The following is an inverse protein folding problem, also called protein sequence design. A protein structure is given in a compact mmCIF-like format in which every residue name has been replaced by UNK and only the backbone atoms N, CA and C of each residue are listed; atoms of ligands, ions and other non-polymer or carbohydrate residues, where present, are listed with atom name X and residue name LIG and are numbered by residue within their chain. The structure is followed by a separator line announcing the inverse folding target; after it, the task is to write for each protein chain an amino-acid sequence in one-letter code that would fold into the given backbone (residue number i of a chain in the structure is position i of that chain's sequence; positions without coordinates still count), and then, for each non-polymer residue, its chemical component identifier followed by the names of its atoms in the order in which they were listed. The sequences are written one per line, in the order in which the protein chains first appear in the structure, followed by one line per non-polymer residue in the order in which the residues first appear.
data_IF_945989255884
#
_entry.id   IF_945989255884
#
_cell.length_a   1.000
_cell.length_b   1.000
_cell.length_c   1.000
_cell.angle_alpha   90.00
_cell.angle_beta   90.00
_cell.angle_gamma   90.00
#
_symmetry.space_group_name_H-M   'P 1'
#
loop_
_entity.id
_entity.type
_entity.pdbx_description
1 polymer ?
#
# COMPACT_ATOMS: atom_id res chain seq x y z
N UNK A 1 61.36 -35.61 46.09
CA UNK A 1 61.23 -36.58 45.41
C UNK A 1 59.73 -36.63 43.99
N UNK A 2 61.17 -36.42 43.17
CA UNK A 2 60.35 -35.93 41.69
C UNK A 2 59.91 -37.24 41.05
N UNK A 3 58.92 -38.01 40.46
CA UNK A 3 58.27 -38.84 39.78
C UNK A 3 58.43 -38.56 38.40
N UNK A 4 59.14 -38.52 37.12
CA UNK A 4 58.69 -38.29 36.04
C UNK A 4 57.13 -39.48 35.59
N UNK A 5 56.64 -39.17 35.15
CA UNK A 5 55.52 -40.24 34.45
C UNK A 5 55.57 -39.82 32.53
N UNK A 6 56.01 -41.04 31.93
CA UNK A 6 56.09 -40.79 30.67
C UNK A 6 54.75 -40.61 29.68
N UNK A 7 54.93 -39.37 29.02
CA UNK A 7 54.00 -39.43 28.07
C UNK A 7 53.89 -40.66 26.71
N UNK A 8 52.85 -41.29 26.38
CA UNK A 8 52.32 -42.64 25.66
C UNK A 8 51.64 -42.02 24.79
N UNK A 9 52.27 -41.83 23.03
CA UNK A 9 51.65 -41.66 22.37
C UNK A 9 50.38 -41.87 21.75
N UNK A 10 49.41 -41.21 21.37
CA UNK A 10 48.19 -41.42 20.85
C UNK A 10 48.34 -41.02 19.59
N UNK A 11 47.73 -41.95 18.58
CA UNK A 11 48.47 -42.28 16.94
C UNK A 11 47.19 -41.84 15.94
N UNK A 12 47.68 -40.49 15.64
CA UNK A 12 46.86 -39.71 14.20
C UNK A 12 45.79 -40.89 13.64
N UNK A 13 44.67 -41.28 13.71
CA UNK A 13 44.18 -41.38 12.46
C UNK A 13 44.18 -41.34 11.18
N UNK A 14 43.92 -42.24 10.38
CA UNK A 14 44.81 -41.79 9.12
C UNK A 14 43.65 -41.74 7.84
N UNK A 15 43.97 -40.76 7.27
CA UNK A 15 43.26 -39.38 6.15
C UNK A 15 42.76 -41.03 4.88
N UNK A 16 41.71 -41.75 5.49
CA UNK A 16 40.83 -42.42 4.43
C UNK A 16 39.59 -42.48 5.33
N UNK A 17 38.59 -41.39 4.89
CA UNK A 17 37.52 -41.54 4.33
C UNK A 17 36.62 -40.27 3.85
N UNK A 18 37.21 -40.44 2.51
CA UNK A 18 36.78 -38.37 1.69
C UNK A 18 35.85 -39.93 0.62
N UNK A 19 34.64 -39.61 0.88
CA UNK A 19 33.80 -40.01 -0.04
C UNK A 19 32.51 -40.30 0.72
N UNK A 20 31.96 -39.17 1.11
CA UNK A 20 30.72 -39.00 0.95
C UNK A 20 29.89 -37.13 1.24
N UNK A 21 30.79 -36.72 -0.06
CA UNK A 21 30.07 -35.42 0.37
C UNK A 21 28.62 -35.61 -0.67
N UNK A 22 27.63 -36.04 0.00
CA UNK A 22 26.44 -35.76 -0.85
C UNK A 22 26.39 -34.31 -1.25
N UNK A 23 26.54 -34.19 -2.17
CA UNK A 23 26.27 -32.57 -3.27
C UNK A 23 24.61 -32.70 -3.36
N UNK A 24 24.26 -31.80 -2.39
CA UNK A 24 22.88 -31.13 -2.87
C UNK A 24 22.83 -30.49 -4.47
N UNK A 25 22.57 -30.72 -5.14
CA UNK A 25 21.95 -30.07 -6.22
C UNK A 25 21.21 -29.23 -6.07
N UNK A 26 21.85 -28.26 -5.78
CA UNK A 26 20.57 -26.86 -6.03
C UNK A 26 20.02 -27.03 -7.46
N UNK A 27 18.88 -27.07 -7.28
CA UNK A 27 18.05 -27.16 -8.32
C UNK A 27 18.20 -26.03 -9.11
N UNK A 28 18.67 -25.25 -9.99
CA UNK A 28 18.70 -24.41 -10.72
C UNK A 28 17.47 -23.80 -11.31
N UNK A 29 15.99 -24.63 -10.93
CA UNK A 29 15.05 -24.47 -11.67
C UNK A 29 14.17 -23.75 -10.36
N UNK A 30 14.44 -22.74 -9.93
CA UNK A 30 13.39 -21.96 -9.09
C UNK A 30 12.80 -20.71 -10.39
N UNK A 31 12.19 -21.08 -11.00
CA UNK A 31 11.30 -20.25 -11.31
C UNK A 31 11.42 -19.07 -10.30
N UNK A 32 11.66 -17.89 -10.36
CA UNK A 32 11.84 -17.02 -8.95
C UNK A 32 10.23 -16.64 -8.59
N UNK A 33 10.31 -17.29 -7.71
CA UNK A 33 9.34 -16.75 -6.77
C UNK A 33 8.59 -15.43 -7.26
N UNK A 34 7.71 -15.41 -7.59
CA UNK A 34 6.90 -14.16 -7.93
C UNK A 34 5.86 -13.95 -6.95
N UNK A 35 6.05 -12.68 -6.52
CA UNK A 35 4.93 -12.31 -5.24
C UNK A 35 3.92 -11.70 -5.93
N UNK A 36 2.97 -11.72 -5.21
CA UNK A 36 1.67 -10.90 -5.96
C UNK A 36 1.63 -9.57 -5.02
N UNK A 37 1.57 -8.70 -5.61
CA UNK A 37 1.20 -7.36 -4.73
C UNK A 37 -0.40 -6.24 -5.41
N UNK A 38 -1.21 -6.51 -4.95
CA UNK A 38 -2.35 -6.12 -5.49
C UNK A 38 -2.80 -4.60 -5.12
N UNK A 39 -3.48 -4.03 -5.44
CA UNK A 39 -3.83 -2.59 -5.45
C UNK A 39 -5.45 -2.37 -5.76
N UNK A 40 -6.00 -2.17 -4.74
CA UNK A 40 -7.50 -1.83 -4.98
C UNK A 40 -8.08 -0.30 -4.04
N UNK A 41 -8.65 0.23 -4.67
CA UNK A 41 -9.46 1.44 -4.96
C UNK A 41 -10.40 1.62 -4.50
N UNK A 42 -10.59 2.03 -3.22
CA UNK A 42 -12.13 1.62 -2.44
C UNK A 42 -13.63 2.42 -3.30
N UNK A 43 -14.07 1.61 -3.45
CA UNK A 43 -15.40 1.98 -4.39
C UNK A 43 -15.78 3.28 -4.17
N UNK A 44 -16.92 3.82 -5.26
CA UNK A 44 -17.57 5.47 -5.04
C UNK A 44 -18.03 5.53 -3.41
N UNK A 45 -17.39 6.63 -3.26
CA UNK A 45 -18.15 7.26 -1.76
C UNK A 45 -19.62 8.33 -2.40
N UNK A 46 -19.58 8.62 -1.07
CA UNK A 46 -20.80 9.40 -1.19
C UNK A 46 -20.04 11.11 -1.54
N UNK A 47 -19.24 11.37 -1.15
CA UNK A 47 -18.48 12.41 -1.82
C UNK A 47 -17.73 12.17 -3.06
N UNK A 48 -17.55 11.33 -3.60
CA UNK A 48 -17.57 10.75 -5.07
C UNK A 48 -18.31 11.40 -6.06
N UNK A 49 -19.57 10.96 -5.39
CA UNK A 49 -21.07 11.27 -6.11
C UNK A 49 -21.53 12.14 -6.46
N UNK A 50 -21.36 13.26 -4.88
CA UNK A 50 -21.60 14.56 -4.67
C UNK A 50 -20.51 15.01 -5.19
N UNK A 51 -19.01 15.13 -6.01
CA UNK A 51 -18.13 15.62 -6.90
C UNK A 51 -17.75 16.68 -5.82
N UNK A 52 -17.55 15.96 -4.84
CA UNK A 52 -16.70 16.90 -3.29
C UNK A 52 -15.02 16.73 -3.09
N UNK A 53 -14.25 17.64 -2.66
CA UNK A 53 -13.22 17.29 -2.82
C UNK A 53 -13.31 16.13 -1.05
N UNK A 54 -12.82 14.94 -0.85
CA UNK A 54 -13.13 13.97 0.09
C UNK A 54 -11.64 13.99 1.11
N UNK A 55 -10.45 13.95 0.73
CA UNK A 55 -9.69 13.94 1.45
C UNK A 55 -9.31 12.90 2.63
N UNK A 56 -9.47 13.45 3.95
CA UNK A 56 -9.28 12.70 5.28
C UNK A 56 -10.90 12.57 5.66
N UNK A 57 -11.78 13.19 5.07
CA UNK A 57 -13.01 13.20 5.78
C UNK A 57 -13.68 11.65 5.34
N UNK A 58 -14.62 11.44 6.61
CA UNK A 58 -14.25 9.85 6.91
C UNK A 58 -15.85 9.41 6.57
N UNK A 59 -16.36 9.28 4.58
CA UNK A 59 -17.83 9.66 4.17
C UNK A 59 -17.74 7.66 4.00
N UNK A 60 -19.12 6.92 3.93
CA UNK A 60 -19.84 6.31 3.46
C UNK A 60 -19.05 5.82 1.87
N UNK A 61 -19.46 4.17 1.38
CA UNK A 61 -19.70 4.21 0.42
C UNK A 61 -21.04 4.42 -0.31
N UNK A 62 -21.44 4.43 -1.60
CA UNK A 62 -22.50 4.53 -1.93
C UNK A 62 -22.90 2.85 -2.41
N UNK A 63 -24.14 2.50 -3.12
CA UNK A 63 -25.04 1.16 -3.42
C UNK A 63 -23.61 0.86 -4.46
N UNK A 64 -23.57 2.13 -5.07
CA UNK A 64 -22.27 1.51 -6.46
C UNK A 64 -21.09 1.41 -6.22
N UNK A 65 -20.78 2.01 -5.13
CA UNK A 65 -19.34 1.74 -4.46
C UNK A 65 -19.29 0.26 -3.88
N UNK A 66 -20.30 -0.20 -3.15
CA UNK A 66 -20.13 -1.81 -2.45
C UNK A 66 -20.52 -2.62 -4.23
N UNK A 67 -21.08 -2.30 -4.92
CA UNK A 67 -21.39 -3.25 -6.28
C UNK A 67 -19.68 -3.02 -6.57
N UNK A 68 -19.08 -2.16 -6.82
CA UNK A 68 -17.92 -1.75 -6.63
C UNK A 68 -16.96 -2.79 -6.20
N UNK A 69 -16.95 -2.97 -4.73
CA UNK A 69 -16.59 -3.78 -4.44
C UNK A 69 -16.77 -5.09 -4.43
N UNK A 70 -18.02 -5.58 -4.24
CA UNK A 70 -18.19 -6.80 -4.92
C UNK A 70 -17.19 -7.48 -6.15
N UNK A 71 -17.76 -6.77 -6.83
CA UNK A 71 -16.98 -6.90 -8.11
C UNK A 71 -15.53 -6.99 -8.11
N UNK A 72 -15.07 -5.95 -7.92
CA UNK A 72 -13.21 -6.33 -7.46
C UNK A 72 -12.59 -7.79 -6.62
N UNK A 73 -13.53 -8.31 -5.65
CA UNK A 73 -13.66 -9.51 -4.98
C UNK A 73 -13.52 -10.64 -6.41
N UNK A 74 -14.62 -10.34 -7.49
CA UNK A 74 -14.76 -11.44 -8.05
C UNK A 74 -13.81 -11.32 -9.06
N UNK A 75 -13.23 -10.52 -10.01
CA UNK A 75 -12.43 -10.18 -10.06
C UNK A 75 -11.05 -10.72 -10.06
N UNK A 76 -10.92 -11.06 -8.89
CA UNK A 76 -9.20 -11.46 -7.81
C UNK A 76 -9.75 -12.69 -7.35
N UNK A 77 -10.89 -12.97 -7.51
CA UNK A 77 -10.94 -14.93 -7.11
C UNK A 77 -10.75 -15.53 -8.44
N UNK A 78 -11.16 -15.17 -9.28
CA UNK A 78 -11.13 -15.96 -10.46
C UNK A 78 -9.78 -15.82 -10.73
N UNK A 79 -8.81 -14.87 -10.69
CA UNK A 79 -7.35 -14.62 -10.75
C UNK A 79 -6.93 -16.75 -10.01
N UNK A 80 -7.67 -16.69 -8.75
CA UNK A 80 -6.93 -17.56 -7.58
C UNK A 80 -5.81 -17.27 -6.66
N UNK A 81 -6.05 -15.84 -6.56
CA UNK A 81 -4.24 -15.20 -5.74
C UNK A 81 -5.15 -15.55 -4.12
N UNK A 82 -4.27 -16.64 -3.57
CA UNK A 82 -4.42 -16.44 -2.04
C UNK A 82 -3.53 -15.43 -1.38
N UNK A 83 -3.57 -14.00 -0.73
CA UNK A 83 -3.46 -13.51 0.01
C UNK A 83 -2.55 -13.95 1.22
N UNK A 84 -1.95 -13.24 1.95
CA UNK A 84 -1.11 -13.72 3.04
C UNK A 84 -1.18 -11.97 4.16
N UNK A 85 -1.84 -10.99 3.85
CA UNK A 85 -1.79 -10.10 4.71
C UNK A 85 -2.93 -9.25 3.40
N UNK A 86 -3.84 -8.55 4.33
CA UNK A 86 -4.12 -6.86 3.63
C UNK A 86 -3.82 -5.87 4.88
N UNK A 87 -3.52 -4.91 4.05
CA UNK A 87 -3.18 -3.46 4.38
C UNK A 87 -4.48 -2.07 3.97
N UNK A 88 -4.87 -1.99 4.75
CA UNK A 88 -6.04 -0.85 4.81
C UNK A 88 -5.68 0.78 5.49
N UNK A 89 -6.17 1.37 4.58
CA UNK A 89 -6.27 2.94 5.86
C UNK A 89 -7.36 3.04 6.60
N UNK A 90 -7.51 3.77 7.78
CA UNK A 90 -8.01 3.86 8.97
C UNK A 90 -9.56 4.86 8.04
N UNK A 91 -9.86 4.81 7.20
CA UNK A 91 -11.19 5.49 6.53
C UNK A 91 -11.94 4.68 5.96
N UNK A 92 -13.24 5.10 6.54
CA UNK A 92 -14.20 3.34 6.41
C UNK A 92 -14.82 3.38 5.24
N UNK A 93 -14.57 4.18 4.08
CA UNK A 93 -14.91 3.40 2.91
C UNK A 93 -13.49 2.73 2.39
N UNK A 94 -12.38 3.04 2.78
CA UNK A 94 -11.43 1.87 2.21
C UNK A 94 -11.53 0.40 3.26
N UNK A 95 -12.11 0.41 4.25
CA UNK A 95 -12.23 -0.72 5.47
C UNK A 95 -13.03 -1.24 4.86
N UNK A 96 -14.67 -0.88 4.42
CA UNK A 96 -15.58 -1.57 3.91
C UNK A 96 -15.25 -2.15 2.53
N UNK A 97 -14.42 -1.37 1.77
CA UNK A 97 -13.85 -2.24 0.44
C UNK A 97 -13.51 -3.34 0.96
N UNK A 98 -12.27 -2.81 1.32
CA UNK A 98 -11.08 -4.38 1.72
C UNK A 98 -12.16 -5.50 2.75
N UNK A 99 -13.31 -5.07 3.17
CA UNK A 99 -14.02 -6.19 3.76
C UNK A 99 -14.89 -6.83 2.94
N UNK A 100 -15.41 -6.25 1.53
CA UNK A 100 -16.60 -6.88 0.64
C UNK A 100 -15.55 -7.61 -0.01
N UNK A 101 -13.98 -7.39 -0.50
CA UNK A 101 -13.18 -7.69 -1.32
C UNK A 101 -12.79 -9.24 -0.55
N UNK A 102 -12.43 -9.21 0.81
CA UNK A 102 -12.06 -10.22 1.05
C UNK A 102 -13.11 -11.28 1.40
N UNK A 103 -14.12 -11.13 1.61
CA UNK A 103 -15.55 -11.94 1.91
C UNK A 103 -15.87 -12.53 0.50
N UNK A 104 -15.54 -12.09 -0.81
CA UNK A 104 -15.34 -12.62 -2.05
C UNK A 104 -14.48 -13.26 -2.44
N UNK A 105 -13.49 -13.24 -1.40
CA UNK A 105 -11.89 -14.17 -2.14
C UNK A 105 -12.47 -16.02 -1.25
N UNK A 106 -13.09 -15.43 -0.03
CA UNK A 106 -13.32 -16.56 1.57
C UNK A 106 -11.99 -16.39 1.79
N UNK A 107 -11.74 -15.63 1.93
CA UNK A 107 -10.22 -14.88 2.87
C UNK A 107 -10.31 -13.66 4.04
N UNK A 108 -12.21 -13.83 4.62
CA UNK A 108 -11.74 -12.79 6.01
C UNK A 108 -11.32 -13.24 7.34
N UNK A 109 -10.49 -14.47 7.35
CA UNK A 109 -9.48 -14.55 8.14
C UNK A 109 -8.55 -14.28 8.04
N UNK A 110 -8.05 -13.40 7.53
CA UNK A 110 -6.21 -12.72 6.93
C UNK A 110 -6.19 -12.02 8.05
N UNK A 111 -4.87 -11.85 8.13
CA UNK A 111 -4.31 -10.64 8.92
C UNK A 111 -4.18 -9.28 8.37
N UNK A 112 -4.99 -8.34 9.14
CA UNK A 112 -5.47 -7.01 8.48
C UNK A 112 -4.51 -6.01 8.95
N UNK A 113 -3.64 -5.09 8.41
CA UNK A 113 -3.49 -4.30 9.50
C UNK A 113 -3.42 -2.79 8.82
N UNK A 114 -4.68 -1.49 10.06
CA UNK A 114 -4.75 -0.81 9.34
C UNK A 114 -3.69 0.56 9.54
N UNK A 115 -3.38 1.54 8.41
CA UNK A 115 -2.48 2.36 8.85
C UNK A 115 -3.46 3.46 8.35
N UNK A 116 -3.39 4.62 9.04
CA UNK A 116 -3.71 6.19 8.87
C UNK A 116 -2.21 6.76 7.82
N UNK A 117 -1.03 6.38 7.51
CA UNK A 117 -0.41 6.15 6.27
C UNK A 117 -1.16 5.98 5.21
N UNK A 118 -2.09 4.92 5.15
CA UNK A 118 -2.35 4.73 3.80
C UNK A 118 -3.73 5.46 3.30
N UNK A 119 -4.23 6.46 4.31
CA UNK A 119 -5.09 7.64 4.35
C UNK A 119 -4.95 8.25 3.18
N UNK A 120 -6.48 8.72 2.18
CA UNK A 120 -5.96 9.10 1.07
C UNK A 120 -5.43 11.02 1.43
N UNK A 121 -4.67 11.16 0.18
CA UNK A 121 -4.39 12.67 -0.03
C UNK A 121 -4.76 13.65 0.79
N UNK A 122 -4.44 13.96 1.90
CA UNK A 122 -4.99 15.53 2.66
C UNK A 122 -4.96 17.09 1.71
N UNK A 123 -6.30 17.26 1.40
CA UNK A 123 -6.55 18.22 0.72
C UNK A 123 -6.81 19.77 1.60
N UNK A 124 -6.18 19.41 2.54
CA UNK A 124 -6.87 20.97 3.03
C UNK A 124 -7.76 21.60 3.67
N UNK A 125 -8.09 22.78 3.44
CA UNK A 125 -8.94 23.68 3.51
C UNK A 125 -10.24 23.33 1.90
N UNK A 126 -9.76 22.68 1.08
CA UNK A 126 -10.38 22.23 0.15
C UNK A 126 -11.33 20.65 0.40
N UNK A 127 -11.19 20.16 1.53
CA UNK A 127 -11.96 19.11 2.11
C UNK A 127 -13.45 19.66 1.97
N UNK A 128 -13.95 18.85 1.94
CA UNK A 128 -16.01 19.71 1.40
C UNK A 128 -16.30 20.37 0.95
N UNK A 129 -15.63 21.28 -0.30
CA UNK A 129 -16.20 21.65 -1.38
C UNK A 129 -15.98 20.96 -2.59
N UNK A 130 -17.32 21.86 -3.20
CA UNK A 130 -17.28 20.99 -4.60
C UNK A 130 -16.67 21.45 -5.58
N UNK A 131 -15.84 20.37 -6.55
CA UNK A 131 -14.62 20.49 -7.35
C UNK A 131 -15.27 21.49 -8.33
N UNK A 132 -16.37 21.70 -9.10
CA UNK A 132 -17.18 22.33 -9.60
C UNK A 132 -16.94 23.87 -9.25
N UNK A 133 -18.02 24.20 -8.39
CA UNK A 133 -17.74 25.52 -7.48
C UNK A 133 -16.17 25.65 -7.34
N UNK A 134 -15.78 25.17 -7.08
CA UNK A 134 -14.17 25.34 -6.99
C UNK A 134 -13.51 25.58 -7.89
N UNK A 135 -13.38 25.00 -9.12
CA UNK A 135 -12.98 25.76 -10.34
C UNK A 135 -13.52 26.92 -11.00
N UNK A 136 -14.73 26.74 -10.94
CA UNK A 136 -15.46 28.14 -10.90
C UNK A 136 -15.33 29.55 -10.52
N UNK A 137 -14.46 29.29 -8.52
CA UNK A 137 -13.76 30.52 -8.42
C UNK A 137 -12.34 30.64 -8.18
N UNK A 138 -11.82 29.83 -8.43
CA UNK A 138 -9.87 28.99 -8.77
C UNK A 138 -9.72 28.92 -10.06
N UNK A 139 -10.11 28.92 -10.68
CA UNK A 139 -10.24 28.44 -12.18
C UNK A 139 -9.62 26.83 -12.58
N UNK A 140 -10.11 26.46 -13.80
CA UNK A 140 -9.85 25.21 -14.15
C UNK A 140 -8.69 24.68 -13.63
N UNK A 141 -7.37 25.54 -14.43
CA UNK A 141 -5.45 25.07 -13.95
C UNK A 141 -5.14 24.98 -12.84
N UNK A 142 -5.54 25.86 -11.97
CA UNK A 142 -5.56 25.82 -10.66
C UNK A 142 -6.16 24.63 -9.56
N UNK A 143 -7.40 24.63 -10.04
CA UNK A 143 -8.02 23.46 -9.36
C UNK A 143 -7.31 22.13 -9.92
N UNK A 144 -6.87 21.99 -11.50
CA UNK A 144 -6.11 21.17 -12.26
C UNK A 144 -4.80 20.44 -11.18
N UNK A 145 -4.04 21.79 -10.97
CA UNK A 145 -2.88 21.56 -10.16
C UNK A 145 -3.08 20.97 -8.81
N UNK A 146 -3.87 21.49 -7.77
CA UNK A 146 -4.41 20.95 -6.66
C UNK A 146 -4.70 19.42 -6.97
N UNK A 147 -5.09 19.04 -8.08
CA UNK A 147 -5.63 17.70 -7.77
C UNK A 147 -4.79 16.97 -8.38
N UNK A 148 -4.13 17.11 -9.11
CA UNK A 148 -3.20 15.96 -9.79
C UNK A 148 -1.90 16.29 -9.96
N UNK A 149 -1.24 17.78 -10.21
CA UNK A 149 0.43 17.94 -9.96
C UNK A 149 1.23 17.03 -8.26
N UNK A 150 2.38 16.86 -9.04
CA UNK A 150 3.15 16.36 -7.98
C UNK A 150 3.49 17.42 -6.99
N UNK A 151 3.71 18.32 -7.37
CA UNK A 151 4.65 19.30 -5.68
C UNK A 151 3.80 20.32 -4.91
N UNK A 152 2.07 20.74 -6.11
CA UNK A 152 1.74 21.54 -6.03
C UNK A 152 0.62 21.50 -4.39
N UNK A 153 0.85 22.55 -3.84
CA UNK A 153 0.28 22.31 -2.02
C UNK A 153 -1.22 23.18 -2.12
N UNK A 154 -2.01 22.39 -2.38
CA UNK A 154 -3.83 22.87 -1.65
C UNK A 154 -3.60 23.88 -0.17
N UNK A 155 -4.65 24.93 -0.02
CA UNK A 155 -4.61 25.37 0.73
C UNK A 155 -4.36 24.69 2.01
N UNK A 156 -3.92 25.08 3.09
CA UNK A 156 -3.49 24.59 4.23
C UNK A 156 -5.24 24.46 5.32
N UNK A 157 -5.27 23.85 6.15
CA UNK A 157 -6.44 23.68 6.79
C UNK A 157 -6.00 24.91 8.18
N UNK A 158 -6.71 25.46 8.16
CA UNK A 158 -7.08 26.17 9.50
C UNK A 158 -6.31 25.53 10.82
N UNK A 159 -5.72 26.20 11.56
CA UNK A 159 -5.16 26.28 13.42
C UNK A 159 -6.39 25.40 13.56
N UNK A 160 -7.63 26.15 14.00
CA UNK A 160 -8.74 25.17 14.95
C UNK A 160 -8.92 24.09 13.99
N UNK A 161 -9.09 23.63 12.82
CA UNK A 161 -9.34 22.88 11.70
C UNK A 161 -8.49 21.58 12.40
N UNK A 162 -6.92 21.92 11.70
CA UNK A 162 -6.35 21.31 12.19
C UNK A 162 -6.17 20.68 13.99
N UNK A 163 -6.18 21.74 14.77
CA UNK A 163 -6.23 21.00 16.47
C UNK A 163 -7.76 20.01 16.38
N UNK A 164 -9.08 20.43 15.95
CA UNK A 164 -9.91 19.87 15.69
C UNK A 164 -9.63 17.97 15.24
N UNK A 165 -8.80 18.41 14.02
CA UNK A 165 -8.42 16.66 13.42
C UNK A 165 -7.96 16.09 14.44
N UNK A 166 -6.85 16.50 15.07
CA UNK A 166 -5.69 15.84 16.26
C UNK A 166 -6.32 15.36 17.41
N UNK A 167 -7.62 15.49 17.26
CA UNK A 167 -8.96 15.19 18.38
C UNK A 167 -9.44 13.91 18.24
N UNK A 168 -9.17 13.34 16.65
CA UNK A 168 -10.04 12.25 15.97
C UNK A 168 -9.63 10.94 16.85
N UNK A 169 -10.08 9.73 17.40
CA UNK A 169 -9.80 8.60 17.86
C UNK A 169 -8.86 8.15 17.03
N UNK A 170 -8.43 7.96 15.90
CA UNK A 170 -7.58 7.66 15.03
C UNK A 170 -6.48 7.99 14.88
N UNK A 171 -6.38 9.38 15.15
CA UNK A 171 -4.83 9.83 15.11
C UNK A 171 -4.19 10.39 16.25
N UNK A 172 -5.00 10.00 17.57
CA UNK A 172 -5.12 10.53 19.10
C UNK A 172 -3.63 9.74 19.84
N UNK A 173 -2.73 9.41 19.05
CA UNK A 173 -1.66 8.35 19.21
C UNK A 173 -0.25 9.03 18.55
N UNK A 174 -0.75 10.37 17.60
CA UNK A 174 0.07 11.10 16.70
C UNK A 174 0.26 12.63 17.12
N UNK A 175 1.37 12.95 17.40
CA UNK A 175 1.37 14.11 17.50
C UNK A 175 0.75 15.21 16.59
N UNK A 176 0.58 16.67 16.71
CA UNK A 176 -0.40 17.68 16.37
C UNK A 176 0.14 17.66 14.54
N UNK A 177 1.78 17.93 15.00
CA UNK A 177 3.01 17.99 13.97
C UNK A 177 3.18 16.92 13.27
N UNK A 178 2.22 15.94 13.34
CA UNK A 178 2.99 15.01 12.16
C UNK A 178 1.65 14.37 11.51
N UNK A 179 0.41 15.53 12.05
CA UNK A 179 -0.52 15.10 10.69
C UNK A 179 -0.50 16.27 10.00
N UNK A 180 -0.82 15.65 8.43
CA UNK A 180 -1.31 16.76 7.72
C UNK A 180 -2.48 17.65 7.34
N UNK A 181 -1.95 18.82 7.06
CA UNK A 181 -2.53 20.15 7.19
C UNK A 181 -2.98 20.42 6.10
N UNK A 182 -2.10 19.16 4.84
CA UNK A 182 -2.38 19.95 2.86
C UNK A 182 -1.59 18.92 3.10
N UNK A 183 -1.27 18.68 1.92
CA UNK A 183 -0.52 17.71 0.77
C UNK A 183 -0.22 17.59 -0.49
N UNK A 184 0.71 17.74 -1.23
CA UNK A 184 1.01 17.33 -2.35
C UNK A 184 1.03 15.76 -2.67
N UNK A 185 1.20 15.32 -4.00
CA UNK A 185 1.23 13.75 -4.21
C UNK A 185 2.54 13.68 -3.62
N UNK A 186 3.64 13.82 -3.34
CA UNK A 186 5.13 13.89 -3.15
C UNK A 186 4.73 13.86 -1.66
N UNK A 187 4.20 15.06 -0.88
CA UNK A 187 4.34 14.94 0.57
C UNK A 187 3.53 13.28 1.46
N UNK A 188 2.49 13.05 0.19
CA UNK A 188 1.53 11.87 0.20
C UNK A 188 2.13 10.43 -0.15
N UNK A 189 3.10 10.67 -0.49
CA UNK A 189 4.38 9.24 -0.73
C UNK A 189 5.53 9.41 0.55
N UNK A 190 5.77 10.61 1.08
CA UNK A 190 6.84 10.60 1.97
C UNK A 190 6.09 10.18 3.52
N UNK A 191 4.33 10.55 3.27
CA UNK A 191 3.70 9.98 4.49
C UNK A 191 3.68 8.35 4.36
N UNK A 192 3.42 7.55 3.23
CA UNK A 192 3.02 6.36 2.94
C UNK A 192 4.02 5.35 3.23
N UNK A 193 5.75 5.93 2.32
CA UNK A 193 6.67 5.37 2.10
C UNK A 193 7.30 4.47 3.83
N UNK A 194 6.49 4.89 4.87
CA UNK A 194 7.24 4.50 6.54
C UNK A 194 6.32 2.70 6.06
N UNK A 195 5.14 3.00 6.30
CA UNK A 195 4.36 1.64 5.93
C UNK A 195 4.83 0.89 4.90
N UNK A 196 4.97 1.40 3.71
CA UNK A 196 5.89 0.16 2.58
C UNK A 196 6.71 -0.81 2.59
N UNK A 197 7.85 0.61 3.42
CA UNK A 197 9.11 0.19 3.76
C UNK A 197 9.17 -0.97 5.17
N UNK A 198 8.47 -0.10 6.16
CA UNK A 198 8.63 -1.53 7.46
C UNK A 198 7.83 -2.39 7.72
N UNK A 199 6.76 -2.47 6.54
CA UNK A 199 5.66 -3.82 6.50
C UNK A 199 5.48 -4.29 5.30
N UNK A 200 4.73 -3.20 3.90
CA UNK A 200 4.34 -4.21 3.23
C UNK A 200 5.68 -5.13 2.19
N UNK A 201 6.67 -3.72 1.98
CA UNK A 201 7.75 -4.70 1.64
C UNK A 201 8.52 -5.60 1.96
N UNK A 202 8.47 -6.17 3.34
CA UNK A 202 9.02 -7.08 4.23
C UNK A 202 8.37 -8.39 3.90
N UNK A 203 6.62 -8.14 4.21
CA UNK A 203 6.03 -8.98 3.85
C UNK A 203 6.21 -9.84 2.19
N UNK A 204 6.64 -9.07 1.34
CA UNK A 204 6.61 -9.17 0.24
C UNK A 204 7.91 -10.15 0.05
N UNK A 205 9.04 -9.63 0.89
CA UNK A 205 10.42 -10.31 1.12
C UNK A 205 10.36 -11.75 1.43
N UNK A 206 9.22 -12.00 2.33
CA UNK A 206 8.89 -12.67 3.02
C UNK A 206 8.36 -14.01 2.10
N UNK A 207 8.17 -13.48 0.65
CA UNK A 207 7.19 -14.52 0.18
C UNK A 207 5.92 -14.27 0.18
N UNK A 208 5.20 -13.59 0.23
CA UNK A 208 3.86 -13.20 0.75
C UNK A 208 2.90 -12.79 -0.61
N UNK A 209 1.85 -12.81 -0.38
CA UNK A 209 1.04 -12.02 -1.57
C UNK A 209 0.25 -10.97 -0.47
N UNK A 210 0.13 -10.11 -1.37
CA UNK A 210 -0.52 -8.77 -0.35
C UNK A 210 -1.32 -8.07 -1.02
N UNK A 211 -2.46 -7.51 -0.30
CA UNK A 211 -3.71 -6.77 -0.46
C UNK A 211 -3.73 -5.56 -0.18
N UNK A 212 -3.23 -4.64 -0.55
CA UNK A 212 -3.98 -3.05 -0.13
C UNK A 212 -5.18 -2.50 -0.68
N UNK A 213 -5.42 -2.05 0.39
CA UNK A 213 -7.14 -1.59 -0.39
C UNK A 213 -7.11 0.06 0.41
N UNK A 214 -6.97 0.87 -0.44
CA UNK A 214 -6.81 2.57 0.02
C UNK A 214 -7.52 3.94 -0.99
N UNK A 215 -6.53 4.59 -1.47
CA UNK A 215 -7.11 5.54 -2.14
C UNK A 215 -6.53 5.88 -3.30
N UNK A 216 -7.16 7.15 -4.17
CA UNK A 216 -6.60 7.33 -5.57
C UNK A 216 -5.13 7.92 -5.42
N UNK A 217 -5.07 8.86 -4.63
CA UNK A 217 -3.81 9.64 -4.61
C UNK A 217 -2.58 8.54 -3.45
N UNK A 218 -2.82 8.04 -2.25
CA UNK A 218 -1.93 6.76 -2.18
C UNK A 218 -1.39 6.31 -2.67
N UNK A 219 -2.50 5.01 -3.26
CA UNK A 219 -2.43 4.03 -3.72
C UNK A 219 -1.39 4.84 -5.41
N UNK A 220 -1.25 6.04 -6.01
CA UNK A 220 -1.04 6.28 -7.05
C UNK A 220 0.61 7.06 -6.89
N UNK A 221 1.00 7.42 -5.41
CA UNK A 221 2.04 8.00 -4.77
C UNK A 221 3.37 6.63 -5.07
N UNK A 222 2.34 5.57 -4.29
CA UNK A 222 3.36 3.92 -4.46
C UNK A 222 3.70 3.41 -6.04
N UNK A 223 2.60 3.82 -6.94
CA UNK A 223 2.53 3.40 -8.14
C UNK A 223 4.15 4.22 -8.62
N UNK A 224 4.24 5.71 -8.50
CA UNK A 224 4.87 6.92 -9.05
C UNK A 224 6.44 6.05 -8.69
N UNK A 225 6.25 5.07 -6.90
CA UNK A 225 7.74 4.85 -6.24
C UNK A 225 8.07 3.44 -7.39
N UNK A 226 7.16 2.32 -7.36
CA UNK A 226 7.16 1.30 -7.76
C UNK A 226 7.42 0.97 -9.32
N UNK A 227 7.11 2.56 -10.26
CA UNK A 227 7.62 2.34 -11.35
C UNK A 227 8.45 2.88 -11.79
N UNK A 228 8.92 3.89 -10.86
CA UNK A 228 10.19 5.04 -11.28
C UNK A 228 9.40 5.91 -12.19
N UNK A 229 7.55 6.64 -12.07
CA UNK A 229 7.43 7.31 -13.02
C UNK A 229 7.74 8.64 -12.98
N UNK A 230 8.14 9.21 -13.78
CA UNK A 230 7.63 11.00 -14.06
C UNK A 230 6.79 11.74 -13.86
N UNK A 231 7.04 12.95 -12.94
CA UNK A 231 6.03 13.53 -12.97
C UNK A 231 4.79 14.18 -14.09
N UNK A 232 5.09 14.05 -15.23
CA UNK A 232 4.17 14.24 -16.58
C UNK A 232 3.05 12.73 -16.61
N UNK A 233 4.10 11.75 -16.35
CA UNK A 233 3.40 10.40 -16.38
C UNK A 233 2.75 10.27 -15.14
N UNK A 234 2.71 10.11 -14.10
CA UNK A 234 2.13 9.91 -12.75
C UNK A 234 0.95 10.77 -12.93
N UNK A 235 0.75 11.97 -13.28
CA UNK A 235 -0.30 13.08 -14.17
C UNK A 235 -1.60 12.30 -14.52
N UNK A 236 -0.71 11.49 -15.35
CA UNK A 236 -1.99 10.76 -16.30
C UNK A 236 -2.46 9.66 -16.02
N UNK A 237 -1.56 8.87 -15.15
CA UNK A 237 -1.98 7.56 -14.51
C UNK A 237 -3.27 7.86 -13.40
N UNK A 238 -4.26 6.60 -13.68
CA UNK A 238 -5.66 6.64 -13.57
C UNK A 238 -5.79 5.35 -12.54
N UNK A 239 -6.43 5.07 -11.07
CA UNK A 239 -6.82 3.99 -10.43
C UNK A 239 -7.80 4.39 -10.57
N UNK A 240 -8.92 3.37 -11.14
CA UNK A 240 -10.63 3.58 -10.71
C UNK A 240 -10.80 3.24 -9.39
N UNK A 241 -12.11 3.46 -9.13
CA UNK A 241 -12.67 2.97 -8.27
C UNK A 241 -13.31 1.07 -8.24
N UNK A 242 -12.54 0.21 -7.22
CA UNK A 242 -13.18 -0.95 -7.50
C UNK A 242 -12.37 -1.78 -8.47
N UNK A 243 -11.28 -1.44 -9.04
CA UNK A 243 -10.45 -2.09 -10.37
C UNK A 243 -9.30 -2.41 -9.74
N UNK A 244 -8.68 -4.31 -9.27
CA UNK A 244 -7.55 -4.33 -9.13
C UNK A 244 -6.50 -4.21 -10.25
N UNK A 245 -5.51 -3.43 -9.70
CA UNK A 245 -3.99 -3.00 -9.92
C UNK A 245 -3.22 -4.32 -9.61
N UNK A 246 -3.13 -5.09 -10.52
CA UNK A 246 -2.02 -6.53 -10.13
C UNK A 246 -0.81 -6.32 -10.37
N UNK A 247 0.53 -6.50 -9.76
CA UNK A 247 2.30 -6.47 -9.75
C UNK A 247 2.42 -7.97 -9.65
N UNK A 248 3.36 -7.99 -10.77
CA UNK A 248 3.98 -8.91 -10.39
C UNK A 248 5.70 -8.86 -10.06
N UNK A 249 6.34 -9.01 -8.59
CA UNK A 249 7.57 -8.73 -8.19
C UNK A 249 8.68 -10.07 -8.11
N UNK A 250 9.56 -9.78 -8.85
CA UNK A 250 10.55 -10.74 -7.89
C UNK A 250 10.96 -10.17 -6.73
N UNK A 251 12.48 -10.90 -6.50
CA UNK A 251 13.00 -11.49 -5.04
C UNK A 251 13.72 -9.75 -4.69
N UNK A 252 13.82 -9.05 -5.26
CA UNK A 252 14.02 -8.05 -4.97
C UNK A 252 13.32 -6.92 -5.48
N UNK A 253 11.95 -7.23 -5.44
CA UNK A 253 10.95 -6.02 -5.40
C UNK A 253 10.47 -5.13 -6.67
N UNK A 254 11.60 -5.63 -7.73
CA UNK A 254 11.29 -5.04 -8.67
C UNK A 254 9.63 -5.68 -10.15
N UNK A 255 8.87 -4.27 -10.21
CA UNK A 255 8.18 -4.96 -10.88
C UNK A 255 8.37 -5.50 -12.07
N UNK A 256 7.98 -7.02 -12.85
CA UNK A 256 8.05 -7.08 -13.65
C UNK A 256 7.11 -7.12 -14.80
N UNK A 257 5.93 -7.64 -14.10
CA UNK A 257 4.57 -6.86 -15.06
C UNK A 257 3.38 -6.31 -14.22
N UNK A 258 2.52 -5.06 -14.48
CA UNK A 258 1.59 -5.22 -14.25
C UNK A 258 0.29 -4.84 -15.02
N UNK A 259 -0.71 -4.64 -14.14
CA UNK A 259 -1.98 -4.55 -15.11
C UNK A 259 -3.31 -4.14 -14.20
N UNK A 260 -4.05 -3.31 -15.04
CA UNK A 260 -5.52 -3.76 -14.52
C UNK A 260 -6.66 -4.83 -14.64
N UNK A 261 -6.83 -5.29 -14.01
CA UNK A 261 -8.00 -6.34 -13.96
C UNK A 261 -9.70 -6.23 -14.22
N UNK A 262 -9.92 -6.71 -15.27
CA UNK A 262 -11.17 -6.46 -16.23
C UNK A 262 -12.11 -7.40 -15.86
#
# INVERSE_FOLDING_TARGET
MIREGKLQGVGQPSLKDSENRRTIKIDSQKEGIKMKLVFVRHGESEWNALNLFTGWSDVELTAKGVEEAHHAGEMLHSLGIQFDHVYLSVLKRAIHTGHIVLSELNQDYLPETKSWRLNERHYGALQGLNKQETREKYGDEQVLLWRRSYDVMPPLLSEEEAAKQAQDPRYKHLQVKDLPQGETLKTTLERVLPIWQDKIAVDLLDGKNVLVVAHGNSLRSLVKYLLNLSEDEILKFEIPTGTPLVFDLDENLQVKEYHFEK
#
